data_IF_982979895755
#
_entry.id   IF_982979895755
#
_cell.length_a   1.000
_cell.length_b   1.000
_cell.length_c   1.000
_cell.angle_alpha   90.00
_cell.angle_beta   90.00
_cell.angle_gamma   90.00
#
_symmetry.space_group_name_H-M   'P 1'
#
loop_
_entity.id
_entity.type
_entity.pdbx_description
1 polymer ?
#
# COMPACT_ATOMS: atom_id res chain seq x y z
N UNK A 1 -8.01 0.00 -4.55
CA UNK A 1 -9.72 -0.71 -4.68
C UNK A 1 -10.09 -1.11 -3.26
N UNK A 2 -10.85 -1.27 -2.63
CA UNK A 2 -11.57 -1.42 -1.50
C UNK A 2 -12.62 -2.15 -1.83
N UNK A 3 -12.57 -3.65 -0.62
CA UNK A 3 -13.69 -4.44 -0.90
C UNK A 3 -14.60 -4.37 0.82
N UNK A 4 -15.87 -3.64 0.80
CA UNK A 4 -16.37 -3.29 2.19
C UNK A 4 -17.05 -4.50 3.00
N UNK A 5 -17.03 -5.72 2.55
CA UNK A 5 -17.70 -6.67 2.90
C UNK A 5 -16.26 -7.70 3.90
N UNK A 6 -15.35 -7.49 3.26
CA UNK A 6 -14.45 -8.25 3.79
C UNK A 6 -13.34 -7.15 4.96
N UNK A 7 -13.58 -6.01 4.55
CA UNK A 7 -12.79 -4.49 5.34
C UNK A 7 -11.42 -4.24 4.57
N UNK A 8 -10.97 -4.93 3.21
CA UNK A 8 -9.91 -4.95 2.64
C UNK A 8 -9.68 -4.00 2.10
N UNK A 9 -8.53 -3.07 1.73
CA UNK A 9 -8.50 -2.29 0.98
C UNK A 9 -6.88 -2.35 0.24
N UNK A 10 -6.80 -2.25 -1.02
CA UNK A 10 -5.78 -2.81 -1.32
C UNK A 10 -4.94 -1.33 -2.14
N UNK A 11 -3.96 -0.84 -2.31
CA UNK A 11 -3.30 0.28 -3.20
C UNK A 11 -2.13 0.05 -4.00
N UNK A 12 -1.87 0.21 -4.72
CA UNK A 12 -1.28 0.24 -5.95
C UNK A 12 -0.31 1.49 -5.98
N UNK A 13 1.19 1.62 -6.04
CA UNK A 13 1.98 3.04 -5.92
C UNK A 13 2.90 2.48 -6.46
N UNK A 14 3.80 3.96 -7.15
CA UNK A 14 5.26 3.59 -7.34
C UNK A 14 5.97 4.61 -6.73
N UNK A 15 6.71 4.23 -5.66
CA UNK A 15 7.74 4.86 -4.98
C UNK A 15 9.20 4.30 -4.97
N UNK A 16 9.86 5.35 -4.28
CA UNK A 16 11.59 4.26 -4.23
C UNK A 16 12.16 2.86 -3.60
N UNK A 17 10.73 2.60 -2.42
CA UNK A 17 11.19 1.49 -1.93
C UNK A 17 9.59 1.42 -1.04
N UNK A 18 9.22 0.25 -0.40
CA UNK A 18 8.44 -0.08 0.56
C UNK A 18 8.25 0.86 1.74
N UNK A 19 9.66 1.41 2.16
CA UNK A 19 9.32 2.36 3.51
C UNK A 19 8.95 3.63 3.47
N UNK A 20 9.10 4.18 2.11
CA UNK A 20 8.42 5.64 1.53
C UNK A 20 7.16 5.35 1.84
N UNK A 21 6.37 4.31 0.98
CA UNK A 21 4.94 3.56 0.89
C UNK A 21 4.49 3.56 2.64
N UNK A 22 5.22 3.13 3.38
CA UNK A 22 4.52 3.08 4.82
C UNK A 22 4.54 4.39 5.45
N UNK A 23 5.31 5.22 5.37
CA UNK A 23 5.59 5.93 5.79
C UNK A 23 4.44 7.81 5.13
N UNK A 24 4.42 7.42 4.36
CA UNK A 24 2.86 8.32 3.47
C UNK A 24 2.08 7.71 4.40
N UNK A 25 1.54 6.61 4.27
CA UNK A 25 0.40 6.08 5.27
C UNK A 25 0.30 6.61 6.43
N UNK A 26 1.34 6.28 7.45
CA UNK A 26 1.44 6.48 8.77
C UNK A 26 0.75 8.23 8.68
N UNK A 27 2.16 8.95 8.29
CA UNK A 27 1.37 10.33 8.29
C UNK A 27 0.14 10.80 7.29
N UNK A 28 -0.65 9.86 6.89
CA UNK A 28 -2.11 10.07 6.30
C UNK A 28 -2.75 9.55 7.30
N UNK A 29 -2.61 9.00 8.38
CA UNK A 29 -3.65 8.34 9.59
C UNK A 29 -4.23 7.26 9.10
N UNK A 30 -3.54 6.39 8.03
CA UNK A 30 -4.16 4.98 7.89
C UNK A 30 -2.61 3.99 7.12
N UNK A 31 -1.95 4.03 8.59
CA UNK A 31 -1.20 2.43 8.22
C UNK A 31 -1.38 2.04 7.62
N UNK A 32 -1.00 0.85 6.00
CA UNK A 32 -0.35 -0.05 5.62
C UNK A 32 -0.29 -1.57 6.63
N UNK A 33 -0.79 -2.09 6.75
CA UNK A 33 -0.69 -3.30 7.74
C UNK A 33 0.69 -3.92 6.54
N UNK A 34 0.60 -4.31 5.46
CA UNK A 34 1.54 -4.98 4.48
C UNK A 34 1.64 -4.25 2.76
N UNK A 35 2.58 -4.21 3.11
CA UNK A 35 3.41 -3.11 1.90
C UNK A 35 4.48 -4.72 0.86
N UNK A 36 4.10 -5.45 -0.20
CA UNK A 36 4.91 -5.95 -1.42
C UNK A 36 5.84 -5.37 -2.58
N UNK A 37 6.47 -5.28 -2.70
CA UNK A 37 7.26 -4.76 -3.97
C UNK A 37 6.89 -5.62 -4.85
N UNK A 38 5.93 -5.37 -6.34
CA UNK A 38 5.64 -5.97 -7.53
C UNK A 38 6.05 -5.58 -8.89
N UNK A 39 7.24 -5.88 -8.63
CA UNK A 39 7.99 -5.58 -10.53
C UNK A 39 7.41 -6.11 -11.47
N UNK A 40 7.16 -5.06 -11.98
CA UNK A 40 6.96 -5.13 -13.48
C UNK A 40 7.39 -6.23 -14.42
N UNK A 41 6.88 -7.30 -14.58
CA UNK A 41 7.21 -8.61 -15.37
C UNK A 41 6.61 -8.00 -16.76
N UNK A 42 6.86 -8.05 -17.77
CA UNK A 42 6.83 -8.16 -19.09
C UNK A 42 7.09 -9.84 -20.23
#
# INVERSE_FOLDING_TARGET
WADPETGMVFCLSEAPNAEAVKKIHERAGHPADEVYEVPVQA
#
